data_IF_649660346586
#
_entry.id   IF_649660346586
#
_cell.length_a   1.000
_cell.length_b   1.000
_cell.length_c   1.000
_cell.angle_alpha   90.00
_cell.angle_beta   90.00
_cell.angle_gamma   90.00
#
_symmetry.space_group_name_H-M   'P 1'
#
loop_
_entity.id
_entity.type
_entity.pdbx_description
1 polymer ?
#
# COMPACT_ATOMS: atom_id res chain seq x y z
N UNK A 1 -18.91 18.89 18.09
CA UNK A 1 -17.63 17.78 18.30
C UNK A 1 -18.09 16.63 17.85
N UNK A 2 -18.87 15.88 19.36
CA UNK A 2 -19.42 14.61 19.66
C UNK A 2 -20.31 13.79 18.11
N UNK A 3 -21.18 14.27 17.95
CA UNK A 3 -22.02 13.63 16.39
C UNK A 3 -20.83 13.97 15.21
N UNK A 4 -19.56 14.75 14.75
CA UNK A 4 -18.59 15.18 14.28
C UNK A 4 -17.76 13.43 14.90
N UNK A 5 -17.07 13.08 15.56
CA UNK A 5 -16.82 11.90 15.28
C UNK A 5 -17.51 10.79 15.61
N UNK A 6 -18.93 10.52 16.03
CA UNK A 6 -19.53 9.29 15.82
C UNK A 6 -19.73 9.12 14.42
N UNK A 7 -20.23 10.25 13.50
CA UNK A 7 -20.25 10.30 11.73
C UNK A 7 -18.86 9.96 11.06
N UNK A 8 -17.66 10.23 11.99
CA UNK A 8 -16.48 9.94 11.28
C UNK A 8 -16.41 8.35 11.41
N UNK A 9 -16.76 8.01 12.61
CA UNK A 9 -16.44 6.45 12.94
C UNK A 9 -17.21 5.37 12.26
N UNK A 10 -18.57 5.77 12.12
CA UNK A 10 -19.83 5.34 10.95
C UNK A 10 -19.24 5.35 9.25
N UNK A 11 -18.34 6.44 9.13
CA UNK A 11 -17.71 6.10 7.41
C UNK A 11 -16.66 5.50 7.56
N UNK A 12 -15.74 5.60 8.89
CA UNK A 12 -14.01 4.92 8.51
C UNK A 12 -14.92 3.09 8.43
N UNK A 13 -15.70 3.07 8.69
CA UNK A 13 -16.68 1.56 8.32
C UNK A 13 -17.37 1.69 7.23
N UNK A 14 -17.51 2.44 6.47
CA UNK A 14 -18.00 2.46 5.17
C UNK A 14 -16.38 1.88 4.23
N UNK A 15 -16.77 0.18 3.62
CA UNK A 15 -15.56 -0.36 2.50
C UNK A 15 -15.48 1.14 1.58
N UNK A 16 -16.56 2.41 0.95
CA UNK A 16 -16.10 3.50 0.35
C UNK A 16 -15.36 4.58 0.84
N UNK A 17 -15.22 4.88 2.41
CA UNK A 17 -14.27 5.48 2.72
C UNK A 17 -12.84 4.93 2.88
N UNK A 18 -13.37 3.32 3.58
CA UNK A 18 -12.22 2.71 4.03
C UNK A 18 -11.33 2.28 3.23
N UNK A 19 -11.55 1.95 2.20
CA UNK A 19 -10.17 2.19 0.70
C UNK A 19 -9.41 2.75 0.95
N UNK A 20 -9.91 4.20 0.73
CA UNK A 20 -9.41 5.20 0.53
C UNK A 20 -7.96 5.37 1.29
N UNK A 21 -8.74 5.16 2.93
CA UNK A 21 -7.65 5.26 3.96
C UNK A 21 -6.71 4.10 4.03
N UNK A 22 -7.07 2.83 2.82
CA UNK A 22 -6.29 1.60 3.23
C UNK A 22 -5.21 2.25 2.28
N UNK A 23 -5.50 2.52 0.81
CA UNK A 23 -4.61 2.85 -0.13
C UNK A 23 -3.56 3.44 -0.05
N UNK A 24 -2.98 4.17 0.98
CA UNK A 24 -1.96 4.88 1.66
C UNK A 24 -0.96 4.53 2.93
N UNK A 25 -1.51 3.02 3.11
CA UNK A 25 -0.75 2.31 4.08
C UNK A 25 0.42 2.08 3.43
N UNK A 26 -0.08 0.70 2.47
CA UNK A 26 1.77 0.13 1.89
C UNK A 26 2.45 0.86 1.40
N UNK A 27 2.08 2.43 0.30
CA UNK A 27 2.71 3.53 -0.09
C UNK A 27 4.03 3.62 1.08
N UNK A 28 3.09 4.51 1.85
CA UNK A 28 4.08 5.42 3.26
C UNK A 28 4.42 4.32 4.06
N UNK A 29 3.78 3.24 4.58
CA UNK A 29 3.93 2.39 6.20
C UNK A 29 4.97 1.81 5.31
N UNK A 30 5.65 1.08 4.31
CA UNK A 30 6.71 0.72 3.45
C UNK A 30 8.15 1.59 3.64
N UNK A 31 8.02 2.86 3.30
CA UNK A 31 8.72 3.79 2.99
C UNK A 31 9.03 4.29 4.04
N UNK A 32 8.30 4.89 5.19
CA UNK A 32 8.20 5.14 6.72
C UNK A 32 9.18 3.74 6.61
N UNK A 33 8.69 2.96 6.89
CA UNK A 33 9.54 1.58 7.28
C UNK A 33 11.23 1.12 6.93
N UNK A 34 11.19 1.66 5.62
CA UNK A 34 12.56 1.57 4.88
C UNK A 34 13.61 2.48 5.65
N UNK A 35 13.20 3.86 5.69
CA UNK A 35 14.35 4.82 6.33
C UNK A 35 14.19 4.20 8.05
N UNK A 36 13.37 4.22 8.81
CA UNK A 36 13.35 3.62 10.26
C UNK A 36 14.55 2.47 10.06
N UNK A 37 14.28 1.19 9.14
CA UNK A 37 15.44 -0.11 8.81
C UNK A 37 16.51 0.49 8.86
N UNK A 38 17.19 1.64 7.52
CA UNK A 38 18.35 1.92 7.01
C UNK A 38 18.82 2.41 8.12
N UNK A 39 18.23 3.60 9.15
CA UNK A 39 18.36 4.36 10.02
C UNK A 39 19.12 3.55 11.48
N UNK A 40 18.22 2.35 11.35
CA UNK A 40 18.18 1.29 12.53
C UNK A 40 19.41 1.05 11.96
N UNK A 41 20.53 0.30 10.90
CA UNK A 41 21.36 -0.09 10.56
C UNK A 41 22.62 0.84 10.64
N UNK A 42 22.33 1.59 10.66
CA UNK A 42 23.53 2.80 10.95
C UNK A 42 23.64 3.02 11.95
N UNK A 43 22.85 3.31 12.72
CA UNK A 43 22.72 3.14 14.33
C UNK A 43 23.06 2.22 15.37
N UNK A 44 22.63 0.82 14.64
CA UNK A 44 22.66 -0.55 15.48
C UNK A 44 21.44 -0.69 16.12
N UNK A 45 20.36 0.02 16.90
CA UNK A 45 19.88 0.00 17.18
C UNK A 45 18.68 -0.94 16.99
N UNK A 46 18.55 -2.00 18.23
CA UNK A 46 17.66 -3.20 17.93
C UNK A 46 15.86 -3.51 17.96
N UNK A 47 15.77 -2.12 18.65
CA UNK A 47 14.65 -2.14 18.61
C UNK A 47 13.55 -1.50 17.71
N UNK A 48 14.46 -0.24 17.38
CA UNK A 48 14.10 0.75 15.92
C UNK A 48 14.14 -0.10 14.79
N UNK A 49 15.21 -0.88 14.52
CA UNK A 49 14.73 -2.12 13.60
C UNK A 49 13.90 -3.16 14.02
N UNK A 50 13.41 -3.31 15.06
CA UNK A 50 12.28 -4.22 15.44
C UNK A 50 10.71 -3.78 14.63
N UNK A 51 10.73 -2.15 15.16
CA UNK A 51 9.73 -1.60 14.74
C UNK A 51 9.38 -1.05 13.33
N UNK A 52 10.20 -1.09 12.56
CA UNK A 52 10.91 -1.21 11.43
C UNK A 52 9.96 -2.28 10.38
N UNK A 53 10.58 -3.47 11.07
CA UNK A 53 10.33 -4.58 10.40
C UNK A 53 8.63 -4.52 10.41
N UNK A 54 7.90 -4.61 12.04
CA UNK A 54 6.65 -4.39 12.26
C UNK A 54 6.17 -3.44 11.36
N UNK A 55 6.65 -2.73 11.07
CA UNK A 55 5.48 -1.76 10.33
C UNK A 55 5.63 -2.11 8.49
N UNK A 56 6.72 -2.16 8.06
CA UNK A 56 7.02 -2.99 6.90
C UNK A 56 5.62 -3.75 6.68
N UNK A 57 5.47 -5.01 8.06
CA UNK A 57 5.24 -6.39 7.56
C UNK A 57 3.59 -5.90 7.57
N UNK A 58 2.89 -5.16 8.82
CA UNK A 58 1.63 -4.55 8.79
C UNK A 58 1.33 -3.97 7.64
N UNK A 59 2.15 -2.89 6.81
CA UNK A 59 1.61 -2.27 5.92
C UNK A 59 1.74 -2.68 4.48
N UNK A 60 2.13 -4.02 4.50
CA UNK A 60 2.13 -5.07 3.03
C UNK A 60 0.97 -5.97 4.03
N UNK A 61 0.90 -6.55 4.70
CA UNK A 61 -0.59 -7.07 5.01
C UNK A 61 -1.62 -6.33 5.15
N UNK A 62 -1.48 -5.02 4.92
CA UNK A 62 -3.02 -4.48 5.14
C UNK A 62 -3.52 -4.37 3.53
N UNK A 63 -2.61 -4.76 2.57
CA UNK A 63 -3.50 -4.99 1.48
C UNK A 63 -4.72 -5.76 1.40
N UNK A 64 -4.91 -6.83 2.15
CA UNK A 64 -5.59 -8.15 2.16
C UNK A 64 -7.18 -6.95 2.54
N UNK A 65 -7.06 -6.26 3.65
CA UNK A 65 -8.40 -5.42 3.92
C UNK A 65 -8.66 -4.48 2.89
N UNK A 66 -7.43 -4.21 2.26
CA UNK A 66 -7.41 -3.00 1.18
C UNK A 66 -8.62 -3.49 0.05
N UNK A 67 -8.03 -4.30 -0.38
CA UNK A 67 -8.29 -5.12 -1.22
C UNK A 67 -9.83 -5.70 -1.72
N UNK A 68 -10.31 -6.10 -0.06
CA UNK A 68 -11.96 -6.74 0.00
C UNK A 68 -12.45 -5.19 0.40
N UNK A 69 -12.30 -4.22 0.99
CA UNK A 69 -12.88 -2.94 0.70
C UNK A 69 -12.99 -2.03 -0.43
N UNK A 70 -12.03 -2.54 -1.29
CA UNK A 70 -12.20 -1.76 -2.56
C UNK A 70 -12.83 -2.49 -3.19
N UNK A 71 -13.28 -3.78 -3.62
CA UNK A 71 -13.89 -4.52 -4.62
C UNK A 71 -15.59 -4.52 -3.74
N UNK A 72 -15.58 -4.04 -2.77
CA UNK A 72 -16.95 -3.30 -2.33
C UNK A 72 -17.53 -2.00 -2.95
N UNK A 73 -16.39 -1.37 -2.76
CA UNK A 73 -16.73 -0.08 -3.25
C UNK A 73 -16.93 0.45 -4.81
N UNK A 74 -16.40 -0.58 -5.29
CA UNK A 74 -15.72 -0.70 -6.90
C UNK A 74 -17.36 0.00 -7.31
N UNK A 75 -18.58 -0.80 -7.17
CA UNK A 75 -19.66 -0.92 -7.76
C UNK A 75 -20.51 0.95 -7.48
N UNK A 76 -20.27 1.39 -6.32
CA UNK A 76 -20.92 2.42 -5.74
C UNK A 76 -19.67 3.70 -6.68
N UNK A 77 -18.24 3.56 -6.59
CA UNK A 77 -17.47 4.58 -7.80
C UNK A 77 -17.94 4.36 -8.85
N UNK A 78 -18.62 3.65 -9.46
CA UNK A 78 -18.56 3.42 -10.57
C UNK A 78 -19.94 4.00 -10.82
N UNK A 79 -20.64 3.98 -10.37
CA UNK A 79 -22.19 4.41 -10.58
C UNK A 79 -22.26 6.28 -10.11
N UNK A 80 -21.40 6.54 -9.60
CA UNK A 80 -21.01 8.42 -9.21
C UNK A 80 -20.20 9.10 -10.41
N UNK A 81 -19.67 7.93 -11.42
CA UNK A 81 -18.41 8.31 -12.31
C UNK A 81 -19.46 8.18 -13.84
N UNK A 82 -19.26 8.95 -14.81
CA UNK A 82 -19.34 8.90 -15.90
C UNK A 82 -18.87 7.27 -16.64
N UNK A 83 -19.99 6.72 -17.55
CA UNK A 83 -19.85 5.81 -18.48
C UNK A 83 -18.54 5.56 -18.86
N UNK A 84 -17.56 6.12 -19.42
CA UNK A 84 -16.22 6.01 -19.75
C UNK A 84 -15.38 5.47 -18.94
N UNK A 85 -15.86 5.71 -17.50
CA UNK A 85 -14.56 4.89 -16.30
C UNK A 85 -14.33 4.01 -15.85
N UNK A 86 -15.75 3.42 -16.65
CA UNK A 86 -16.11 2.38 -15.25
C UNK A 86 -15.10 0.72 -16.10
N UNK A 87 -14.67 0.82 -17.69
CA UNK A 87 -13.77 0.35 -17.83
C UNK A 87 -12.29 0.08 -17.22
N UNK A 88 -11.65 1.42 -16.75
CA UNK A 88 -10.31 1.93 -16.79
C UNK A 88 -10.48 1.37 -15.21
N UNK A 89 -11.34 1.35 -14.49
CA UNK A 89 -11.63 1.29 -12.68
C UNK A 89 -11.81 0.17 -12.57
N UNK A 90 -12.13 -0.71 -13.45
CA UNK A 90 -12.18 -2.22 -13.56
C UNK A 90 -10.37 -2.71 -13.72
N UNK A 91 -9.83 -1.97 -14.60
CA UNK A 91 -8.72 -2.40 -15.01
C UNK A 91 -8.08 -2.26 -14.19
N UNK A 92 -7.71 -1.12 -13.34
CA UNK A 92 -6.69 -0.47 -12.44
C UNK A 92 -7.26 -1.41 -11.38
N UNK A 93 -8.50 -1.63 -10.68
CA UNK A 93 -8.69 -2.98 -9.53
C UNK A 93 -8.10 -4.16 -10.19
N UNK A 94 -8.20 -4.51 -11.60
CA UNK A 94 -7.61 -6.06 -11.63
C UNK A 94 -6.13 -6.17 -11.73
N UNK A 95 -5.58 -4.74 -11.78
CA UNK A 95 -3.99 -4.59 -11.83
C UNK A 95 -3.33 -4.96 -10.19
N UNK A 96 -4.01 -4.12 -9.47
CA UNK A 96 -3.82 -4.20 -7.93
C UNK A 96 -3.71 -5.81 -7.60
N UNK A 97 -5.04 -6.25 -7.99
CA UNK A 97 -5.14 -7.58 -7.49
C UNK A 97 -3.92 -8.40 -8.17
N UNK A 98 -3.26 -8.20 -9.11
CA UNK A 98 -2.48 -9.51 -9.96
C UNK A 98 -1.07 -8.72 -9.19
N UNK A 99 -0.56 -8.07 -8.63
CA UNK A 99 0.31 -7.17 -8.04
C UNK A 99 0.17 -7.66 -6.37
N UNK A 100 -1.05 -7.83 -6.14
CA UNK A 100 -0.95 -8.65 -4.06
C UNK A 100 -0.22 -9.34 -4.10
N UNK A 101 0.12 -10.64 -4.53
CA UNK A 101 1.46 -11.37 -4.10
C UNK A 101 2.55 -10.95 -3.89
N UNK A 102 3.04 -9.90 -4.40
CA UNK A 102 4.39 -9.30 -4.37
C UNK A 102 4.15 -8.71 -2.86
N UNK A 103 2.92 -8.48 -2.13
CA UNK A 103 2.78 -7.74 -0.75
C UNK A 103 2.91 -8.62 0.57
N UNK A 104 2.25 -9.58 0.11
CA UNK A 104 1.99 -10.92 0.85
C UNK A 104 3.55 -11.70 0.96
N UNK A 105 4.35 -11.61 -0.08
CA UNK A 105 5.63 -12.43 -0.10
C UNK A 105 6.49 -11.20 0.53
N UNK A 106 6.28 -9.92 0.82
CA UNK A 106 7.16 -9.57 1.79
C UNK A 106 6.39 -9.51 3.02
N UNK A 107 5.01 -9.60 3.01
CA UNK A 107 4.88 -9.28 4.70
C UNK A 107 5.19 -11.22 5.42
N UNK A 108 5.51 -12.23 4.30
CA UNK A 108 5.63 -13.41 4.49
C UNK A 108 7.72 -13.00 5.55
N UNK A 109 8.29 -12.66 4.23
CA UNK A 109 10.00 -12.48 4.00
C UNK A 109 10.51 -11.45 5.33
N UNK A 110 9.55 -10.02 5.46
CA UNK A 110 9.69 -9.45 7.21
C UNK A 110 8.76 -10.09 8.15
N UNK A 111 8.01 -10.82 8.30
CA UNK A 111 7.66 -11.58 9.19
C UNK A 111 8.89 -12.34 9.59
N UNK A 112 9.62 -13.45 8.63
CA UNK A 112 10.28 -14.19 9.18
C UNK A 112 11.68 -13.29 9.60
N UNK A 113 11.85 -12.53 9.19
CA UNK A 113 13.01 -10.79 9.69
C UNK A 113 12.44 -11.13 11.09
N UNK A 114 11.29 -10.74 11.27
CA UNK A 114 11.31 -10.40 12.88
C UNK A 114 11.71 -11.59 13.58
N UNK A 115 10.84 -12.70 13.15
CA UNK A 115 11.42 -14.20 13.82
C UNK A 115 12.22 -14.48 14.15
N UNK A 116 13.38 -14.41 12.86
CA UNK A 116 14.99 -14.81 13.28
C UNK A 116 15.62 -13.16 13.99
N UNK A 117 15.33 -12.38 14.49
CA UNK A 117 16.41 -11.23 14.71
C UNK A 117 17.76 -11.71 15.59
N UNK A 118 17.09 -13.07 16.09
CA UNK A 118 18.52 -13.34 16.76
C UNK A 118 19.02 -14.60 16.65
N UNK A 119 18.95 -15.14 15.21
CA UNK A 119 19.74 -15.65 14.61
C UNK A 119 20.54 -15.23 13.67
N UNK A 120 21.68 -16.27 13.23
CA UNK A 120 22.65 -15.73 12.45
C UNK A 120 22.41 -15.83 11.13
N UNK A 121 20.74 -16.48 10.98
CA UNK A 121 20.19 -15.88 9.06
C UNK A 121 19.27 -14.78 9.43
N UNK A 122 19.27 -14.02 10.89
CA UNK A 122 18.39 -12.64 10.47
C UNK A 122 19.15 -11.58 9.42
N UNK A 123 20.41 -11.71 9.40
CA UNK A 123 21.36 -10.52 8.53
C UNK A 123 21.29 -10.95 7.13
N UNK A 124 20.76 -11.92 7.06
CA UNK A 124 20.83 -12.49 5.07
C UNK A 124 19.15 -11.91 5.05
N UNK A 125 18.33 -12.54 5.94
CA UNK A 125 16.85 -11.93 5.59
C UNK A 125 16.30 -10.95 6.03
N UNK A 126 17.50 -9.80 6.95
CA UNK A 126 17.40 -8.54 6.70
C UNK A 126 17.70 -7.33 5.36
N UNK A 127 18.54 -8.33 4.86
CA UNK A 127 19.04 -7.95 3.48
C UNK A 127 18.17 -8.04 2.86
N UNK A 128 17.74 -9.32 2.57
CA UNK A 128 16.70 -9.68 1.87
C UNK A 128 15.47 -8.65 1.82
N UNK A 129 14.97 -8.49 3.31
CA UNK A 129 13.76 -7.33 3.47
C UNK A 129 13.97 -5.92 2.73
N UNK A 130 15.83 -5.67 3.26
CA UNK A 130 15.60 -3.88 2.52
C UNK A 130 15.61 -4.19 0.49
N UNK A 131 16.22 -5.06 0.24
CA UNK A 131 15.82 -5.23 -1.17
C UNK A 131 14.59 -5.04 -1.40
N UNK A 132 14.08 -5.99 -0.82
CA UNK A 132 12.29 -6.60 -1.42
C UNK A 132 11.56 -5.10 -0.97
N UNK A 133 12.09 -4.78 0.13
CA UNK A 133 11.30 -3.36 0.47
C UNK A 133 10.82 -2.51 -0.49
N UNK A 134 12.65 -2.04 -1.16
CA UNK A 134 12.90 -1.01 -1.91
C UNK A 134 11.98 -1.70 -3.06
N UNK A 135 12.13 -2.54 -3.60
CA UNK A 135 11.05 -2.88 -4.52
C UNK A 135 9.62 -2.75 -4.59
N UNK A 136 9.35 -3.20 -3.14
CA UNK A 136 7.56 -3.33 -3.08
C UNK A 136 7.32 -1.82 -2.91
N UNK A 137 8.08 -0.82 -2.89
CA UNK A 137 8.19 0.56 -2.65
C UNK A 137 7.76 1.07 -3.72
N UNK A 138 8.83 1.25 -4.41
CA UNK A 138 8.98 1.10 -6.15
C UNK A 138 7.59 0.76 -6.80
N UNK A 139 7.31 -0.18 -6.44
CA UNK A 139 5.84 -1.03 -6.67
C UNK A 139 4.55 -0.54 -6.54
N UNK A 140 4.60 0.31 -5.18
CA UNK A 140 3.55 1.24 -4.59
C UNK A 140 3.51 2.56 -4.92
N UNK A 141 4.91 2.69 -6.01
CA UNK A 141 4.71 4.67 -6.15
C UNK A 141 4.21 3.97 -7.77
N UNK A 142 4.84 3.32 -8.28
CA UNK A 142 4.14 3.03 -9.51
C UNK A 142 2.41 2.79 -9.74
N UNK A 143 2.09 1.56 -9.07
CA UNK A 143 0.42 1.21 -8.66
C UNK A 143 -0.20 2.69 -8.49
N UNK A 144 -0.23 3.45 -7.55
CA UNK A 144 -0.58 4.49 -7.20
C UNK A 144 -0.41 5.62 -8.09
N UNK A 145 0.33 5.95 -8.94
CA UNK A 145 0.60 7.16 -10.33
C UNK A 145 -0.72 6.41 -11.03
N UNK A 146 -0.33 4.57 -11.25
CA UNK A 146 -1.58 4.67 -12.14
C UNK A 146 -2.88 4.20 -11.60
N UNK A 147 -3.13 4.35 -10.36
CA UNK A 147 -4.78 5.12 -10.13
C UNK A 147 -4.78 6.84 -10.18
N UNK A 148 -3.62 7.23 -9.79
CA UNK A 148 -3.72 8.74 -10.46
C UNK A 148 -4.42 9.13 -11.56
N UNK A 149 -3.99 8.14 -12.42
CA UNK A 149 -4.20 8.39 -14.08
C UNK A 149 -5.59 8.34 -14.67
N UNK A 150 -5.86 7.14 -13.84
CA UNK A 150 -7.36 6.75 -13.73
C UNK A 150 -9.03 7.86 -13.22
N UNK A 151 -8.41 8.53 -11.50
CA UNK A 151 -9.14 9.05 -10.85
C UNK A 151 -8.68 10.82 -11.49
N UNK A 152 -7.58 11.40 -12.10
CA UNK A 152 -7.24 12.52 -11.85
C UNK A 152 -6.52 12.99 -13.16
N UNK A 153 -7.71 13.35 -14.25
CA UNK A 153 -7.37 13.73 -15.30
C UNK A 153 -5.96 14.62 -15.51
N UNK A 154 -5.79 15.91 -14.74
CA UNK A 154 -5.10 16.89 -14.57
C UNK A 154 -3.65 16.06 -14.88
N UNK A 155 -2.63 14.72 -14.24
CA UNK A 155 -2.30 14.02 -14.53
C UNK A 155 -1.74 13.48 -15.88
N UNK A 156 -2.28 13.00 -16.31
CA UNK A 156 -2.18 12.62 -17.92
C UNK A 156 -1.68 13.82 -19.01
N UNK A 157 -0.71 13.25 -19.52
CA UNK A 157 -0.67 14.42 -20.28
C UNK A 157 -0.79 14.88 -21.63
N UNK A 158 -1.45 16.41 -21.81
CA UNK A 158 -2.14 16.57 -22.94
C UNK A 158 -1.83 16.19 -24.10
N UNK A 159 -2.25 15.35 -24.81
CA UNK A 159 -1.76 14.92 -26.12
C UNK A 159 -2.75 15.32 -27.37
N UNK A 160 -2.16 16.60 -27.86
CA UNK A 160 -3.12 17.37 -28.98
C UNK A 160 -3.66 16.35 -29.97
N UNK A 161 -5.19 16.40 -30.32
CA UNK A 161 -5.19 15.42 -31.45
C UNK A 161 -4.88 15.80 -32.53
N UNK A 162 -4.26 14.64 -33.17
CA UNK A 162 -3.74 14.39 -34.59
C UNK A 162 -4.74 15.30 -35.31
N UNK A 163 -4.40 16.00 -36.40
CA UNK A 163 -5.19 16.50 -37.30
C UNK A 163 -4.80 15.72 -38.46
#
# INVERSE_FOLDING_TARGET
>A
MWQELTSLWQSVRDPAYAHLLLEAVPLFGVGIGLVFLIISMITGETKSRLLALILICASCASVWPYTDMLTRAIPRVIATKEATYAPLIREQAARRADFNWVYYLMTAVSGLAILSARSAKGKFLLFITIIGGLGVFWLSLWLHKKECEVYHRNIVRYEPPQR
#
